data_IF_104205817770
#
_entry.id   IF_104205817770
#
_cell.length_a   1.000
_cell.length_b   1.000
_cell.length_c   1.000
_cell.angle_alpha   90.00
_cell.angle_beta   90.00
_cell.angle_gamma   90.00
#
_symmetry.space_group_name_H-M   'P 1'
#
loop_
_entity.id
_entity.type
_entity.pdbx_description
1 polymer ?
#
# COMPACT_ATOMS: atom_id res chain seq x y z
N UNK A 1 9.96 -77.01 15.54
CA UNK A 1 8.96 -77.51 15.02
C UNK A 1 8.09 -76.43 14.36
N UNK A 2 8.25 -77.01 12.96
CA UNK A 2 7.02 -76.41 12.04
C UNK A 2 6.24 -74.74 12.37
N UNK A 3 6.06 -73.65 11.69
CA UNK A 3 6.16 -73.55 10.60
C UNK A 3 6.00 -72.27 9.80
N UNK A 4 6.13 -72.23 8.66
CA UNK A 4 5.23 -71.01 7.66
C UNK A 4 4.49 -71.94 6.92
N UNK A 5 3.18 -70.64 6.66
CA UNK A 5 3.12 -70.05 5.68
C UNK A 5 2.66 -68.80 5.74
N UNK A 6 2.95 -67.95 4.47
CA UNK A 6 2.47 -67.18 3.44
C UNK A 6 0.64 -66.94 3.86
N UNK A 7 0.49 -65.47 3.84
CA UNK A 7 -0.82 -64.90 3.15
C UNK A 7 -0.12 -63.59 3.07
N UNK A 8 -0.76 -63.38 1.70
CA UNK A 8 -0.20 -61.61 0.75
C UNK A 8 -1.72 -60.86 1.54
N UNK A 9 -1.99 -59.96 2.24
CA UNK A 9 -3.03 -59.18 2.05
C UNK A 9 -2.54 -57.64 2.04
N UNK A 10 -3.26 -56.87 1.25
CA UNK A 10 -2.81 -55.15 0.79
C UNK A 10 -3.66 -54.51 2.40
N UNK A 11 -2.84 -53.24 2.86
CA UNK A 11 -3.47 -52.27 3.29
C UNK A 11 -2.75 -51.74 4.14
N UNK A 12 -1.22 -51.04 3.75
CA UNK A 12 -1.10 -49.63 4.88
C UNK A 12 -0.27 -48.65 3.75
N UNK A 13 -1.09 -47.62 3.77
CA UNK A 13 0.12 -46.22 2.96
C UNK A 13 -1.73 -45.20 3.23
N UNK A 14 -1.67 -44.49 4.12
CA UNK A 14 -2.47 -43.57 4.32
C UNK A 14 -2.99 -42.58 3.68
N UNK A 15 -4.29 -42.59 3.06
CA UNK A 15 -4.64 -41.15 2.34
C UNK A 15 -4.93 -40.15 3.66
N UNK A 16 -4.00 -39.49 3.52
CA UNK A 16 -4.19 -38.49 4.24
C UNK A 16 -4.21 -36.73 3.29
N UNK A 17 -6.02 -36.56 3.06
CA UNK A 17 -6.63 -35.65 2.46
C UNK A 17 -6.68 -34.35 3.51
N UNK A 18 -5.87 -33.47 4.03
CA UNK A 18 -5.91 -32.35 3.79
C UNK A 18 -6.17 -31.54 3.17
N UNK A 19 -7.60 -31.15 3.31
CA UNK A 19 -8.07 -30.30 2.75
C UNK A 19 -8.11 -29.10 4.32
N UNK A 20 -6.87 -28.16 4.27
CA UNK A 20 -7.13 -26.82 4.74
C UNK A 20 -8.10 -25.84 4.74
N UNK A 21 -8.83 -25.61 6.24
CA UNK A 21 -9.56 -24.66 5.58
C UNK A 21 -8.93 -23.53 4.98
N UNK A 22 -9.51 -23.20 4.40
CA UNK A 22 -9.19 -21.57 3.23
C UNK A 22 -9.73 -20.41 4.71
N UNK A 23 -8.63 -20.49 5.69
CA UNK A 23 -8.89 -18.89 6.65
C UNK A 23 -8.80 -17.87 6.04
N UNK A 24 -9.77 -17.41 5.68
CA UNK A 24 -9.67 -15.91 5.29
C UNK A 24 -9.30 -14.96 6.59
N UNK A 25 -8.18 -15.01 6.64
CA UNK A 25 -7.70 -13.73 7.41
C UNK A 25 -8.36 -12.63 6.63
N UNK A 26 -9.55 -12.89 7.06
CA UNK A 26 -10.46 -10.84 7.49
C UNK A 26 -9.45 -10.17 8.61
N UNK A 27 -9.11 -8.66 8.13
CA UNK A 27 -8.03 -8.15 8.43
C UNK A 27 -8.95 -7.89 9.92
N UNK A 28 -8.89 -8.58 11.32
CA UNK A 28 -9.68 -8.30 11.80
C UNK A 28 -9.38 -6.77 12.34
N UNK A 29 -8.15 -5.60 12.00
CA UNK A 29 -8.17 -4.46 12.38
C UNK A 29 -8.89 -3.53 11.81
N UNK A 30 -8.66 -3.88 10.33
CA UNK A 30 -9.85 -2.85 9.31
C UNK A 30 -11.11 -3.16 10.00
N UNK A 31 -12.09 -4.05 10.11
CA UNK A 31 -13.24 -4.26 10.65
C UNK A 31 -13.20 -3.19 12.46
N UNK A 32 -11.99 -3.69 12.78
CA UNK A 32 -12.06 -2.46 14.01
C UNK A 32 -12.03 -0.91 14.07
N UNK A 33 -11.42 -0.99 13.47
CA UNK A 33 -10.99 0.64 12.69
C UNK A 33 -12.27 1.09 12.07
N UNK A 34 -12.69 0.66 11.30
CA UNK A 34 -14.25 0.61 10.64
C UNK A 34 -15.43 0.86 11.42
N UNK A 35 -15.44 0.55 11.88
CA UNK A 35 -16.72 -0.09 13.41
C UNK A 35 -16.26 1.59 14.40
N UNK A 36 -15.16 2.02 14.87
CA UNK A 36 -14.54 3.09 15.49
C UNK A 36 -14.46 4.25 14.34
N UNK A 37 -14.70 4.55 13.55
CA UNK A 37 -14.50 5.53 12.55
C UNK A 37 -16.24 5.87 12.32
N UNK A 38 -16.78 4.62 12.24
CA UNK A 38 -18.39 4.58 11.76
C UNK A 38 -18.95 4.77 13.39
N UNK A 39 -18.43 4.69 14.15
CA UNK A 39 -18.78 5.15 15.58
C UNK A 39 -18.69 6.13 16.03
N UNK A 40 -17.79 6.93 15.39
CA UNK A 40 -16.96 8.35 15.86
C UNK A 40 -17.39 9.29 14.47
N UNK A 41 -18.27 9.29 13.22
CA UNK A 41 -18.96 9.71 12.49
C UNK A 41 -20.48 9.78 13.01
N UNK A 42 -20.64 8.61 13.52
CA UNK A 42 -22.34 8.92 13.88
C UNK A 42 -22.24 9.91 15.20
N UNK A 43 -21.46 9.69 15.97
CA UNK A 43 -21.16 10.83 17.35
C UNK A 43 -21.35 11.86 17.09
N UNK A 44 -20.51 12.51 16.02
CA UNK A 44 -20.24 13.94 14.92
C UNK A 44 -21.74 14.27 14.61
N UNK A 45 -22.01 13.56 13.66
CA UNK A 45 -23.10 13.72 13.06
C UNK A 45 -24.83 13.56 13.98
N UNK A 46 -24.82 13.23 15.10
CA UNK A 46 -25.77 13.11 16.25
C UNK A 46 -25.57 14.73 17.08
N UNK A 47 -24.23 15.09 17.58
CA UNK A 47 -24.36 16.11 17.60
C UNK A 47 -24.48 17.43 16.86
N UNK A 48 -24.03 17.25 15.86
CA UNK A 48 -24.52 18.22 14.70
C UNK A 48 -25.84 18.38 14.44
N UNK A 49 -26.45 17.07 14.90
CA UNK A 49 -28.48 17.23 14.38
C UNK A 49 -28.52 17.88 15.70
N UNK A 50 -28.36 16.90 17.12
CA UNK A 50 -29.06 17.85 18.78
C UNK A 50 -28.40 19.48 18.21
N UNK A 51 -27.47 19.96 17.77
CA UNK A 51 -27.44 20.98 17.32
C UNK A 51 -28.43 21.87 16.22
N UNK A 52 -28.65 21.10 15.39
CA UNK A 52 -29.54 21.88 14.39
C UNK A 52 -30.85 21.77 15.34
N UNK A 53 -31.64 20.76 15.85
CA UNK A 53 -32.60 20.91 16.53
C UNK A 53 -32.64 21.76 18.02
N UNK A 54 -31.39 22.12 18.41
CA UNK A 54 -31.05 23.02 19.20
C UNK A 54 -31.55 24.34 18.97
N UNK A 55 -30.88 24.84 17.40
CA UNK A 55 -31.24 25.85 16.61
C UNK A 55 -33.14 26.21 16.52
N UNK A 56 -33.43 24.71 15.68
CA UNK A 56 -34.62 25.05 15.36
C UNK A 56 -35.88 25.12 16.44
N UNK A 57 -35.66 24.74 17.84
CA UNK A 57 -36.25 25.04 18.81
C UNK A 57 -36.25 26.41 19.59
N UNK A 58 -34.72 26.82 19.01
CA UNK A 58 -34.56 28.38 19.63
C UNK A 58 -35.79 28.99 18.44
N UNK A 59 -35.26 29.14 17.10
CA UNK A 59 -35.78 29.72 16.12
C UNK A 59 -37.24 29.35 16.41
N UNK A 60 -37.90 28.44 16.57
CA UNK A 60 -39.65 28.67 17.32
C UNK A 60 -40.25 29.25 18.48
N UNK A 61 -39.21 29.21 19.46
CA UNK A 61 -39.72 30.10 20.38
C UNK A 61 -39.95 31.66 20.32
N UNK A 62 -38.34 31.88 19.77
CA UNK A 62 -38.87 33.14 19.53
C UNK A 62 -39.43 33.92 18.30
N UNK A 63 -39.83 33.21 16.94
CA UNK A 63 -41.46 33.18 16.66
C UNK A 63 -42.55 33.41 17.79
N UNK A 64 -42.51 32.51 18.67
CA UNK A 64 -44.08 32.72 19.42
C UNK A 64 -43.45 33.78 20.22
N UNK A 65 -42.39 34.40 21.01
CA UNK A 65 -42.37 35.33 21.48
C UNK A 65 -42.33 36.89 20.96
N UNK A 66 -42.37 37.25 19.67
CA UNK A 66 -42.72 38.39 18.84
C UNK A 66 -44.38 38.41 18.74
N UNK A 67 -45.01 37.08 19.01
CA UNK A 67 -46.61 37.21 18.41
C UNK A 67 -46.89 37.75 20.37
N UNK A 68 -45.91 37.75 21.28
CA UNK A 68 -46.82 38.34 22.30
C UNK A 68 -45.97 39.63 22.71
N UNK A 69 -45.39 39.88 21.99
CA UNK A 69 -44.66 41.05 22.01
C UNK A 69 -46.05 42.44 21.34
N UNK A 70 -46.18 42.18 20.58
CA UNK A 70 -47.57 42.70 20.13
C UNK A 70 -48.87 43.55 20.94
N UNK A 71 -48.52 42.74 22.21
CA UNK A 71 -50.22 43.12 23.49
C UNK A 71 -49.21 43.54 24.80
N UNK A 72 -47.90 44.03 24.68
CA UNK A 72 -47.08 44.48 25.93
C UNK A 72 -46.60 45.74 26.03
N UNK A 73 -46.88 46.91 25.30
CA UNK A 73 -46.32 48.10 25.30
C UNK A 73 -46.84 49.31 26.49
N UNK A 74 -46.70 48.77 27.87
CA UNK A 74 -46.46 49.74 28.69
C UNK A 74 -45.22 49.85 30.19
N UNK A 75 -43.92 49.65 29.58
CA UNK A 75 -43.39 49.63 30.73
C UNK A 75 -41.79 50.02 30.45
N UNK A 76 -41.10 50.44 31.55
CA UNK A 76 -40.08 51.32 31.81
C UNK A 76 -38.48 51.36 30.36
N UNK A 77 -38.05 52.30 30.71
CA UNK A 77 -36.96 52.83 29.74
C UNK A 77 -35.69 51.12 29.93
N UNK A 78 -35.52 51.28 30.96
CA UNK A 78 -34.26 49.72 31.03
C UNK A 78 -34.97 48.66 30.27
N UNK A 79 -36.06 48.14 30.45
CA UNK A 79 -36.35 46.62 29.74
C UNK A 79 -37.20 47.44 28.47
N UNK A 80 -37.45 48.22 28.05
CA UNK A 80 -37.30 48.97 26.55
C UNK A 80 -36.31 48.62 26.14
N UNK A 81 -35.00 48.96 26.02
CA UNK A 81 -33.54 49.25 26.11
C UNK A 81 -33.35 47.63 25.67
N UNK A 82 -33.18 46.95 26.73
CA UNK A 82 -33.02 45.35 26.33
C UNK A 82 -33.90 44.50 25.22
N UNK A 83 -35.14 44.65 25.55
CA UNK A 83 -35.86 44.23 24.54
C UNK A 83 -35.79 45.09 23.16
N UNK A 84 -35.37 46.28 22.76
CA UNK A 84 -35.20 46.43 21.64
C UNK A 84 -33.78 45.89 21.26
N UNK A 85 -32.89 45.65 22.50
CA UNK A 85 -31.41 44.90 21.94
C UNK A 85 -31.23 43.08 21.68
N UNK A 86 -32.36 42.48 22.31
CA UNK A 86 -33.09 41.54 21.83
C UNK A 86 -33.48 41.08 20.93
N UNK A 87 -34.50 41.92 20.40
CA UNK A 87 -34.96 42.09 19.11
C UNK A 87 -33.77 42.09 18.17
N UNK A 88 -32.89 43.07 18.18
CA UNK A 88 -31.93 43.53 16.97
C UNK A 88 -30.83 42.64 16.87
N UNK A 89 -30.81 41.45 18.00
CA UNK A 89 -30.21 40.36 17.47
C UNK A 89 -30.68 39.46 17.35
N UNK A 90 -32.39 39.22 17.19
CA UNK A 90 -33.05 37.84 16.78
C UNK A 90 -32.71 38.36 15.45
N UNK A 91 -33.21 39.42 14.46
CA UNK A 91 -33.14 40.10 13.10
C UNK A 91 -31.77 39.54 12.60
N UNK A 92 -30.69 39.38 12.94
CA UNK A 92 -29.30 38.81 12.87
C UNK A 92 -29.47 37.10 12.99
N UNK A 93 -28.77 36.88 11.86
CA UNK A 93 -28.13 34.94 11.92
C UNK A 93 -27.36 34.16 13.41
N UNK A 94 -28.46 33.22 13.73
CA UNK A 94 -28.12 32.55 15.05
C UNK A 94 -26.57 31.99 14.85
N UNK A 95 -25.57 31.86 14.16
CA UNK A 95 -24.09 31.73 13.58
C UNK A 95 -23.79 33.05 13.91
N UNK A 96 -24.49 34.05 13.64
CA UNK A 96 -23.74 35.18 13.38
C UNK A 96 -23.79 35.72 15.47
N UNK A 97 -24.34 35.72 15.71
CA UNK A 97 -24.80 35.80 17.33
C UNK A 97 -24.66 34.86 18.40
N UNK A 98 -24.25 34.00 17.98
CA UNK A 98 -23.57 32.67 18.82
C UNK A 98 -22.13 32.29 18.45
N UNK A 99 -21.46 32.68 17.86
CA UNK A 99 -20.04 32.63 17.84
C UNK A 99 -19.60 34.23 17.62
N UNK A 100 -20.16 35.09 17.67
CA UNK A 100 -19.37 36.37 18.39
C UNK A 100 -19.91 36.40 19.58
N UNK A 101 -18.65 36.81 20.47
CA UNK A 101 -18.66 36.69 21.65
C UNK A 101 -19.20 38.21 22.47
N UNK A 102 -19.21 39.16 21.42
CA UNK A 102 -19.78 40.70 22.05
C UNK A 102 -21.24 40.38 21.49
N UNK A 103 -21.99 39.96 20.98
CA UNK A 103 -23.09 39.98 19.94
C UNK A 103 -23.47 38.63 21.75
N UNK A 104 -22.97 37.76 21.69
CA UNK A 104 -23.61 36.74 22.64
C UNK A 104 -23.93 37.34 24.22
N UNK A 105 -22.57 37.83 24.39
CA UNK A 105 -22.91 38.50 25.51
C UNK A 105 -23.64 39.68 25.77
N UNK A 106 -24.08 40.39 24.84
CA UNK A 106 -25.15 41.44 24.66
C UNK A 106 -26.61 40.81 24.89
N UNK A 107 -26.93 39.43 24.15
CA UNK A 107 -27.87 38.88 24.11
C UNK A 107 -27.84 38.19 25.43
N UNK A 108 -27.05 37.58 26.12
CA UNK A 108 -27.06 37.00 27.76
C UNK A 108 -27.33 38.35 28.90
N UNK A 109 -27.16 39.36 28.52
CA UNK A 109 -26.89 40.77 29.44
C UNK A 109 -28.79 41.07 29.35
N UNK A 110 -29.09 41.06 27.83
CA UNK A 110 -30.46 41.52 28.05
C UNK A 110 -31.34 40.21 28.48
N UNK A 111 -31.12 39.36 28.16
CA UNK A 111 -31.66 38.08 28.45
C UNK A 111 -31.76 37.69 30.02
N UNK A 112 -30.54 38.16 30.77
CA UNK A 112 -30.62 38.30 32.23
C UNK A 112 -31.65 39.57 33.04
N UNK A 113 -31.74 41.18 32.32
CA UNK A 113 -32.43 41.66 32.85
C UNK A 113 -34.20 41.79 32.47
N UNK A 114 -34.49 40.66 31.57
CA UNK A 114 -35.68 40.47 31.27
C UNK A 114 -36.36 39.31 32.23
N UNK A 115 -35.52 38.04 32.70
CA UNK A 115 -36.06 36.84 33.77
C UNK A 115 -36.97 37.28 34.76
N UNK A 116 -37.02 38.17 34.93
CA UNK A 116 -37.97 38.20 36.12
C UNK A 116 -38.88 39.27 35.70
N UNK A 117 -39.18 39.72 34.42
CA UNK A 117 -40.21 40.83 34.37
C UNK A 117 -41.20 40.03 33.55
N UNK A 118 -41.79 39.00 34.36
CA UNK A 118 -43.26 38.45 34.34
C UNK A 118 -44.60 38.88 34.61
N UNK A 119 -44.47 39.82 34.66
CA UNK A 119 -45.54 41.44 34.44
C UNK A 119 -45.76 42.08 33.01
N UNK A 120 -44.40 41.38 32.12
CA UNK A 120 -44.93 42.24 30.75
C UNK A 120 -44.52 40.94 29.65
N UNK A 121 -43.53 39.63 30.11
CA UNK A 121 -43.68 38.90 29.12
C UNK A 121 -44.16 38.00 29.80
N UNK A 122 -44.81 37.36 30.62
CA UNK A 122 -45.31 36.50 31.05
C UNK A 122 -44.28 35.49 31.76
N UNK A 123 -44.85 34.17 32.70
CA UNK A 123 -44.27 33.31 32.79
C UNK A 123 -43.25 32.88 32.48
N UNK A 124 -44.08 31.80 31.28
CA UNK A 124 -43.52 30.69 30.53
C UNK A 124 -42.27 31.76 29.75
N UNK A 125 -42.17 32.99 29.18
CA UNK A 125 -41.37 33.73 28.74
C UNK A 125 -40.08 33.74 29.61
N UNK A 126 -40.62 34.11 30.56
CA UNK A 126 -39.64 34.26 31.68
C UNK A 126 -38.56 33.10 31.96
N UNK A 127 -39.22 32.07 32.30
CA UNK A 127 -38.67 30.56 32.25
C UNK A 127 -37.92 29.92 31.11
N UNK A 128 -38.34 30.32 29.66
CA UNK A 128 -37.39 30.14 28.50
C UNK A 128 -36.11 30.83 28.40
N UNK A 129 -36.57 32.31 29.24
CA UNK A 129 -34.76 33.18 28.87
C UNK A 129 -34.22 32.69 30.14
N UNK A 130 -34.51 32.14 31.21
CA UNK A 130 -33.83 31.43 32.46
C UNK A 130 -32.60 30.16 31.77
N UNK A 131 -33.31 29.45 31.17
CA UNK A 131 -33.14 28.54 30.51
C UNK A 131 -32.11 28.43 29.79
N UNK A 132 -32.27 29.44 28.95
CA UNK A 132 -31.12 30.07 27.84
C UNK A 132 -30.22 30.76 28.19
N UNK A 133 -29.89 31.39 29.29
CA UNK A 133 -28.92 31.64 30.04
C UNK A 133 -28.07 30.75 30.53
N UNK A 134 -29.18 29.60 31.00
CA UNK A 134 -28.06 28.74 31.89
C UNK A 134 -27.47 27.72 31.05
N UNK A 135 -27.83 27.43 29.52
CA UNK A 135 -27.63 26.41 28.78
C UNK A 135 -26.32 26.90 27.62
N UNK A 136 -27.25 27.53 27.43
CA UNK A 136 -25.97 28.64 26.18
C UNK A 136 -24.85 28.58 25.96
N UNK A 137 -24.22 29.07 27.23
CA UNK A 137 -22.59 28.75 27.58
C UNK A 137 -22.25 27.10 27.47
N UNK A 138 -23.19 26.41 27.62
CA UNK A 138 -22.88 25.08 27.37
C UNK A 138 -22.27 24.52 25.92
N UNK A 139 -23.85 24.87 25.31
CA UNK A 139 -23.54 24.36 23.65
C UNK A 139 -22.95 25.36 22.81
N UNK A 140 -22.86 26.68 23.17
CA UNK A 140 -21.46 27.41 22.42
C UNK A 140 -19.99 26.91 22.63
N UNK A 141 -19.82 26.52 23.71
CA UNK A 141 -18.37 26.04 24.13
C UNK A 141 -18.29 24.51 23.17
N UNK A 142 -19.46 23.94 23.35
CA UNK A 142 -19.73 22.41 22.39
C UNK A 142 -19.14 22.54 20.88
N UNK A 143 -20.19 23.65 20.41
CA UNK A 143 -19.86 24.02 18.83
C UNK A 143 -18.73 24.42 18.90
N UNK A 144 -17.97 25.25 19.46
CA UNK A 144 -16.93 25.67 19.47
C UNK A 144 -15.67 24.63 18.98
N UNK A 145 -15.78 23.60 19.77
CA UNK A 145 -14.87 22.40 19.64
C UNK A 145 -15.20 21.51 18.50
N UNK A 146 -16.27 21.37 18.38
CA UNK A 146 -16.83 20.84 16.89
C UNK A 146 -16.45 21.54 15.87
N UNK A 147 -16.52 22.44 15.90
CA UNK A 147 -15.93 23.56 14.66
C UNK A 147 -14.20 23.20 14.39
N UNK A 148 -13.57 23.17 15.67
CA UNK A 148 -12.01 23.09 15.59
C UNK A 148 -11.47 22.07 15.13
N UNK A 149 -12.65 20.70 15.73
CA UNK A 149 -12.24 19.49 15.09
C UNK A 149 -12.56 19.13 14.14
N UNK A 150 -13.44 19.58 13.26
CA UNK A 150 -14.09 19.57 11.98
C UNK A 150 -12.68 20.32 11.03
N UNK A 151 -12.70 21.59 11.13
CA UNK A 151 -11.29 21.95 10.90
C UNK A 151 -9.99 20.78 10.86
N UNK A 152 -9.16 20.60 11.95
CA UNK A 152 -8.34 19.32 11.86
C UNK A 152 -9.02 18.02 11.20
N UNK A 153 -9.93 17.72 11.49
CA UNK A 153 -10.63 17.00 10.24
C UNK A 153 -9.81 17.25 8.48
N UNK A 154 -10.78 17.95 8.06
CA UNK A 154 -10.80 18.46 7.12
C UNK A 154 -8.54 18.90 6.48
N UNK A 155 -7.77 19.19 7.47
CA UNK A 155 -6.77 18.97 7.27
C UNK A 155 -6.18 17.86 6.96
N UNK A 156 -6.44 16.51 7.89
CA UNK A 156 -6.03 15.47 7.49
C UNK A 156 -6.74 14.48 6.90
N UNK A 157 -7.82 15.22 6.09
CA UNK A 157 -8.41 14.42 5.05
C UNK A 157 -7.28 15.03 3.70
N UNK A 158 -7.18 15.99 3.45
CA UNK A 158 -6.26 16.74 2.62
C UNK A 158 -4.70 16.03 2.71
N UNK A 159 -4.48 15.74 3.76
CA UNK A 159 -3.07 15.10 3.76
C UNK A 159 -3.11 13.59 3.62
N UNK A 160 -4.25 12.96 4.00
CA UNK A 160 -5.05 11.48 3.45
C UNK A 160 -4.67 11.54 2.09
N UNK A 161 -5.20 12.16 1.22
CA UNK A 161 -5.31 12.39 -0.53
C UNK A 161 -4.07 12.67 -0.45
N UNK A 162 -2.73 13.46 -0.47
CA UNK A 162 -1.24 13.49 -1.12
C UNK A 162 -0.82 12.05 -0.66
N UNK A 163 -0.85 11.57 0.78
CA UNK A 163 -0.49 10.26 0.43
C UNK A 163 -1.16 9.02 -0.29
N UNK A 164 -2.14 8.68 -0.15
CA UNK A 164 -2.69 8.43 -1.50
C UNK A 164 -2.33 8.50 -2.81
N UNK A 165 -2.53 9.85 -3.27
CA UNK A 165 -1.83 9.95 -4.78
C UNK A 165 -0.29 9.81 -5.15
N UNK A 166 0.50 10.09 -3.88
CA UNK A 166 1.95 9.31 -3.66
C UNK A 166 2.50 7.87 -3.55
N UNK A 167 1.35 6.69 -3.02
CA UNK A 167 1.11 5.89 -2.86
C UNK A 167 1.03 5.35 -4.23
N UNK A 168 -0.01 6.08 -4.93
CA UNK A 168 -0.13 5.14 -6.15
C UNK A 168 0.35 5.77 -7.22
N UNK A 169 1.16 6.56 -6.93
CA UNK A 169 2.00 7.36 -8.19
C UNK A 169 3.08 5.72 -8.22
N UNK A 170 3.95 5.39 -6.64
CA UNK A 170 4.76 4.66 -6.34
C UNK A 170 4.34 3.19 -7.08
N UNK A 171 3.07 2.77 -6.54
CA UNK A 171 2.83 1.61 -7.48
C UNK A 171 2.94 1.25 -8.97
N UNK A 172 2.34 2.44 -9.59
CA UNK A 172 2.15 2.64 -11.07
C UNK A 172 4.03 2.58 -11.74
N UNK A 173 4.79 3.59 -10.88
CA UNK A 173 6.46 2.97 -11.32
C UNK A 173 6.83 1.80 -10.93
N UNK A 174 6.44 1.11 -9.95
CA UNK A 174 6.98 -0.73 -9.35
C UNK A 174 6.46 -1.23 -11.09
N UNK A 175 5.22 -0.60 -10.89
CA UNK A 175 4.60 -1.72 -12.06
C UNK A 175 5.26 -2.47 -13.17
N UNK A 176 6.26 -1.41 -13.48
CA UNK A 176 6.95 -2.19 -14.77
C UNK A 176 8.13 -3.51 -14.14
N UNK A 177 8.87 -2.90 -13.16
CA UNK A 177 9.91 -3.58 -12.49
C UNK A 177 8.69 -5.28 -12.04
N UNK A 178 8.38 -5.23 -11.51
CA UNK A 178 7.12 -6.14 -11.65
C UNK A 178 6.59 -7.19 -12.78
N UNK A 179 6.56 -6.55 -13.72
CA UNK A 179 5.80 -7.45 -14.73
C UNK A 179 7.25 -7.67 -15.50
N UNK A 180 8.32 -6.97 -15.76
CA UNK A 180 9.69 -7.47 -15.90
C UNK A 180 9.88 -8.57 -14.93
N UNK A 181 9.96 -9.01 -13.80
CA UNK A 181 10.03 -10.28 -12.71
C UNK A 181 9.38 -10.96 -13.16
N UNK A 182 8.28 -11.25 -13.40
CA UNK A 182 7.45 -12.02 -13.85
C UNK A 182 7.45 -12.69 -15.08
N UNK A 183 7.69 -11.54 -15.93
CA UNK A 183 8.47 -11.93 -17.71
C UNK A 183 9.95 -13.20 -16.99
N UNK A 184 10.86 -12.31 -16.46
CA UNK A 184 11.91 -13.41 -15.96
C UNK A 184 11.46 -15.11 -15.73
N UNK A 185 10.63 -14.84 -14.21
CA UNK A 185 11.16 -16.29 -13.72
C UNK A 185 9.38 -17.12 -14.87
N UNK A 186 9.07 -16.43 -15.93
CA UNK A 186 8.30 -17.37 -16.80
C UNK A 186 9.32 -17.95 -17.79
N UNK A 187 10.52 -16.99 -18.45
CA UNK A 187 11.58 -17.54 -19.06
C UNK A 187 12.38 -18.40 -18.06
N UNK A 188 12.83 -18.23 -16.95
CA UNK A 188 13.65 -19.52 -15.94
C UNK A 188 13.33 -20.69 -16.10
N UNK A 189 11.19 -20.93 -16.13
CA UNK A 189 10.69 -22.26 -16.05
C UNK A 189 10.55 -22.82 -17.32
N UNK A 190 11.08 -22.12 -18.53
CA UNK A 190 11.50 -22.79 -20.10
C UNK A 190 11.97 -23.10 -19.83
N UNK A 191 14.03 -22.11 -19.61
CA UNK A 191 14.81 -23.10 -19.62
C UNK A 191 14.75 -24.34 -18.30
N UNK A 192 14.62 -24.40 -17.57
CA UNK A 192 14.50 -25.43 -17.05
C UNK A 192 13.99 -26.67 -17.36
N UNK A 193 12.57 -26.68 -18.13
CA UNK A 193 11.72 -27.27 -19.25
C UNK A 193 13.04 -28.11 -19.90
N UNK A 194 13.56 -27.15 -20.81
CA UNK A 194 14.41 -27.16 -22.02
C UNK A 194 15.75 -28.17 -21.50
N UNK A 195 16.17 -27.85 -20.35
CA UNK A 195 17.17 -28.26 -19.77
C UNK A 195 16.98 -29.66 -19.29
N UNK A 196 15.54 -29.78 -18.51
CA UNK A 196 15.47 -31.33 -18.34
C UNK A 196 14.88 -32.30 -19.16
N UNK A 197 14.52 -31.65 -20.82
CA UNK A 197 14.19 -32.06 -22.28
C UNK A 197 15.70 -32.61 -22.74
N UNK A 198 16.58 -31.59 -22.60
CA UNK A 198 18.50 -32.39 -23.04
C UNK A 198 19.03 -33.28 -22.46
N UNK A 199 18.89 -33.45 -21.24
CA UNK A 199 19.06 -34.00 -20.45
C UNK A 199 18.40 -35.43 -20.35
N UNK A 200 17.00 -35.83 -20.71
CA UNK A 200 16.76 -36.61 -21.51
C UNK A 200 17.19 -37.31 -22.98
N UNK A 201 17.38 -36.31 -23.20
CA UNK A 201 17.90 -36.41 -25.16
C UNK A 201 19.21 -37.39 -24.85
N UNK A 202 19.94 -36.65 -23.68
CA UNK A 202 21.48 -36.91 -23.81
C UNK A 202 21.47 -38.81 -22.66
N UNK A 203 21.04 -38.71 -22.31
CA UNK A 203 20.27 -40.27 -21.61
C UNK A 203 20.29 -41.08 -22.33
N UNK A 204 19.05 -40.81 -23.30
CA UNK A 204 19.07 -42.11 -24.60
C UNK A 204 19.93 -41.87 -25.69
N UNK A 205 20.77 -41.08 -25.86
CA UNK A 205 21.98 -41.09 -27.09
C UNK A 205 23.21 -41.31 -26.79
N UNK A 206 23.21 -40.77 -25.51
CA UNK A 206 24.85 -41.78 -24.75
C UNK A 206 25.30 -43.21 -24.84
N UNK A 207 24.05 -43.88 -24.61
CA UNK A 207 24.61 -45.39 -25.11
C UNK A 207 25.12 -45.92 -26.67
N UNK A 208 24.50 -44.96 -26.83
CA UNK A 208 24.79 -45.17 -28.45
C UNK A 208 26.07 -44.43 -29.11
N UNK A 209 26.45 -43.27 -28.17
CA UNK A 209 27.94 -42.63 -28.19
C UNK A 209 28.81 -43.17 -27.95
N UNK A 210 28.73 -44.01 -26.48
CA UNK A 210 29.77 -44.86 -25.71
C UNK A 210 29.73 -45.91 -26.66
N UNK A 211 28.70 -46.66 -27.56
CA UNK A 211 28.49 -47.94 -28.26
C UNK A 211 29.87 -47.64 -29.59
N UNK A 212 29.26 -46.31 -29.98
CA UNK A 212 30.29 -46.32 -31.31
C UNK A 212 31.73 -45.91 -31.31
N UNK A 213 31.91 -45.29 -30.12
CA UNK A 213 33.28 -44.96 -29.14
C UNK A 213 34.33 -46.12 -29.08
N UNK A 214 33.28 -47.03 -28.71
CA UNK A 214 34.31 -48.37 -27.90
C UNK A 214 34.11 -49.42 -29.21
N UNK A 215 33.17 -49.50 -30.24
CA UNK A 215 33.63 -49.75 -31.56
C UNK A 215 34.61 -49.09 -32.44
N UNK A 216 34.89 -48.17 -32.34
CA UNK A 216 36.11 -47.28 -33.11
C UNK A 216 37.03 -47.33 -32.28
N UNK A 217 37.15 -47.27 -30.77
CA UNK A 217 38.14 -47.13 -29.79
C UNK A 217 39.94 -47.75 -30.75
N UNK A 218 39.33 -49.14 -31.21
CA UNK A 218 41.07 -49.56 -31.67
C UNK A 218 40.91 -48.77 -33.03
N UNK A 219 40.33 -48.03 -33.82
CA UNK A 219 40.62 -47.75 -35.02
C UNK A 219 41.26 -45.96 -35.01
N UNK A 220 40.83 -45.71 -33.76
CA UNK A 220 41.13 -43.83 -33.03
C UNK A 220 42.83 -43.72 -32.28
N UNK A 221 42.60 -45.11 -31.62
CA UNK A 221 43.92 -44.98 -31.29
C UNK A 221 45.33 -45.00 -31.84
N UNK A 222 44.58 -46.56 -33.52
CA UNK A 222 45.58 -46.56 -34.09
C UNK A 222 45.72 -45.23 -35.45
N UNK A 223 44.99 -44.42 -35.74
CA UNK A 223 45.42 -43.41 -36.24
C UNK A 223 45.70 -42.36 -35.84
N UNK A 224 45.79 -42.38 -33.71
CA UNK A 224 46.67 -41.17 -33.56
C UNK A 224 48.07 -41.58 -33.13
N UNK A 225 48.42 -42.96 -33.03
CA UNK A 225 49.56 -43.52 -33.36
C UNK A 225 50.08 -43.86 -34.33
N UNK A 226 49.59 -43.70 -35.55
CA UNK A 226 50.21 -43.45 -37.04
C UNK A 226 50.05 -41.82 -37.18
N UNK A 227 49.24 -41.05 -36.69
CA UNK A 227 50.09 -39.47 -36.80
C UNK A 227 51.20 -39.59 -35.82
N UNK A 228 51.37 -39.79 -34.96
CA UNK A 228 53.03 -39.82 -34.25
C UNK A 228 53.88 -40.42 -34.64
N UNK A 229 53.75 -41.38 -35.35
CA UNK A 229 54.59 -42.44 -36.58
C UNK A 229 55.07 -41.38 -37.30
N UNK A 230 54.39 -41.16 -38.34
CA UNK A 230 54.21 -39.77 -39.44
C UNK A 230 55.27 -38.40 -39.35
N UNK A 231 54.78 -37.79 -37.55
CA UNK A 231 55.21 -37.18 -37.47
C UNK A 231 57.06 -37.35 -36.88
N UNK A 232 57.36 -38.05 -36.49
CA UNK A 232 58.66 -38.84 -36.46
C UNK A 232 59.34 -38.80 -37.74
N UNK A 233 58.77 -39.50 -38.73
CA UNK A 233 58.99 -39.66 -40.13
C UNK A 233 59.78 -38.63 -40.70
N UNK A 234 58.75 -37.83 -40.32
CA UNK A 234 59.09 -36.09 -40.92
C UNK A 234 60.19 -35.69 -40.33
N UNK A 235 60.29 -35.96 -39.15
CA UNK A 235 61.64 -34.54 -38.46
C UNK A 235 62.57 -35.44 -38.70
N UNK A 236 62.72 -37.34 -38.76
CA UNK A 236 63.66 -37.52 -39.43
C UNK A 236 64.57 -37.20 -40.60
N UNK A 237 63.08 -37.49 -41.32
CA UNK A 237 63.62 -36.93 -43.18
C UNK A 237 63.99 -35.17 -43.11
N UNK A 238 63.23 -34.35 -41.96
CA UNK A 238 63.68 -32.82 -42.42
C UNK A 238 65.47 -33.13 -41.66
N UNK A 239 65.68 -33.48 -40.65
CA UNK A 239 66.53 -33.77 -40.00
C UNK A 239 68.07 -34.17 -41.20
N UNK A 240 67.77 -35.50 -42.36
CA UNK A 240 68.56 -35.83 -43.24
C UNK A 240 68.75 -34.61 -44.49
N UNK A 241 67.25 -34.08 -44.89
CA UNK A 241 67.64 -32.85 -45.46
C UNK A 241 68.72 -31.75 -44.90
N UNK A 242 68.40 -31.71 -43.92
CA UNK A 242 69.36 -30.32 -43.33
C UNK A 242 70.94 -30.79 -43.08
N UNK A 243 71.19 -32.42 -42.80
CA UNK A 243 72.26 -32.83 -43.27
C UNK A 243 73.31 -32.74 -44.07
N UNK A 244 71.98 -33.03 -45.71
CA UNK A 244 72.34 -33.23 -47.01
C UNK A 244 72.71 -31.31 -47.60
N UNK A 245 71.99 -30.63 -47.09
CA UNK A 245 71.91 -29.08 -47.54
C UNK A 245 73.02 -28.47 -46.74
N UNK A 246 73.93 -29.12 -45.71
CA UNK A 246 75.24 -28.76 -45.18
C UNK A 246 76.18 -29.26 -46.31
N UNK A 247 76.32 -28.77 -47.66
CA UNK A 247 77.41 -28.99 -48.67
C UNK A 247 78.61 -29.03 -47.42
N UNK A 248 79.55 -30.07 -47.89
CA UNK A 248 81.22 -29.50 -47.03
C UNK A 248 81.04 -28.02 -47.80
N UNK A 249 81.51 -27.18 -47.05
CA UNK A 249 81.47 -26.17 -47.37
C UNK A 249 83.35 -26.43 -47.81
N UNK A 250 83.14 -26.56 -49.50
CA UNK A 250 84.67 -26.19 -50.37
C UNK A 250 84.90 -24.44 -50.24
N UNK A 251 85.58 -24.66 -49.36
CA UNK A 251 86.15 -22.93 -49.19
C UNK A 251 86.80 -22.14 -50.15
N UNK A 252 87.05 -21.29 -50.72
CA UNK A 252 87.74 -21.14 -51.16
C UNK A 252 89.27 -21.00 -51.65
N UNK A 253 89.54 -21.51 -50.31
CA UNK A 253 90.58 -21.77 -49.85
C UNK A 253 91.15 -23.21 -50.34
N UNK A 254 90.08 -24.08 -50.14
CA UNK A 254 90.38 -25.56 -50.83
C UNK A 254 90.16 -25.26 -52.50
N UNK A 255 89.69 -24.87 -53.23
CA UNK A 255 89.94 -24.39 -54.62
C UNK A 255 91.10 -23.90 -54.60
N UNK A 256 91.62 -22.80 -54.27
CA UNK A 256 92.92 -22.17 -54.49
C UNK A 256 93.49 -22.85 -54.09
N UNK A 257 93.86 -23.88 -53.14
CA UNK A 257 94.91 -25.01 -52.58
C UNK A 257 95.34 -26.32 -53.62
N UNK A 258 94.16 -26.18 -54.78
CA UNK A 258 94.30 -27.24 -56.00
C UNK A 258 94.67 -26.29 -57.22
N UNK A 259 94.89 -25.19 -57.32
CA UNK A 259 95.18 -24.47 -58.29
C UNK A 259 96.81 -24.18 -58.53
N UNK A 260 97.57 -23.67 -57.13
CA UNK A 260 98.92 -23.90 -56.56
C UNK A 260 99.76 -24.49 -56.10
N UNK A 261 99.43 -26.01 -55.88
CA UNK A 261 100.43 -26.98 -55.77
C UNK A 261 99.83 -28.28 -56.80
#
# INVERSE_FOLDING_TARGET
MAGNPTSTSSSMGGQLSSTKPEVQAEDGRTKSEERQEKSQQTGLTDNLKDFHTLLENISKSVDEMENVFKYASSSSNATTESLADIKSLFNMSVDVVLLNEALLSKLRTAAERLVDKTSILGQDKCDRLKKFNDVIGREVNRLSTAVEKEKERAKLEKTRGLLVDSLNSYKNAFQPCRDEMLEMVSKQKELEKKLKDYEMQMIQKMPHYKKVYSQQKSSIETDISGFRGNEQLLQQVSQEIDTLRKEPSIDWTGLIAAFYN
#
